data_IF_034932513724
#
_entry.id   IF_034932513724
#
_cell.length_a   1.000
_cell.length_b   1.000
_cell.length_c   1.000
_cell.angle_alpha   90.00
_cell.angle_beta   90.00
_cell.angle_gamma   90.00
#
_symmetry.space_group_name_H-M   'P 1'
#
loop_
_entity.id
_entity.type
_entity.pdbx_description
1 polymer ?
#
# COMPACT_ATOMS: atom_id res chain seq x y z
N UNK A 1 14.88 -9.18 -0.07
CA UNK A 1 16.31 -9.96 -0.13
C UNK A 1 17.08 -10.00 1.10
N UNK A 2 17.67 -9.10 1.15
CA UNK A 2 18.52 -8.26 1.80
C UNK A 2 18.30 -8.42 3.26
N UNK A 3 17.18 -7.78 3.35
CA UNK A 3 16.69 -7.41 4.99
C UNK A 3 16.17 -9.08 5.65
N UNK A 4 15.69 -9.93 4.95
CA UNK A 4 15.37 -11.12 5.26
C UNK A 4 16.82 -12.04 5.62
N UNK A 5 17.84 -12.01 4.70
CA UNK A 5 19.20 -12.78 5.03
C UNK A 5 19.55 -12.33 6.13
N UNK A 6 20.28 -10.61 6.12
CA UNK A 6 20.55 -10.46 7.94
C UNK A 6 19.71 -10.84 9.05
N UNK A 7 18.69 -11.01 8.92
CA UNK A 7 17.21 -11.80 10.00
C UNK A 7 18.20 -13.04 9.90
N UNK A 8 18.61 -14.17 8.51
CA UNK A 8 18.85 -15.24 9.35
C UNK A 8 20.18 -15.42 9.96
N UNK A 9 21.61 -14.39 9.92
CA UNK A 9 22.55 -14.40 10.66
C UNK A 9 22.11 -14.41 12.08
N UNK A 10 21.28 -13.90 12.43
CA UNK A 10 21.19 -13.65 13.80
C UNK A 10 20.72 -14.54 14.92
N UNK A 11 19.74 -15.61 14.04
CA UNK A 11 19.07 -16.46 14.28
C UNK A 11 18.14 -17.48 13.25
N UNK A 12 19.13 -18.65 12.96
CA UNK A 12 18.67 -19.02 11.74
C UNK A 12 17.31 -19.72 11.48
N UNK A 13 16.97 -19.76 13.13
CA UNK A 13 15.35 -20.37 13.43
C UNK A 13 13.87 -19.57 12.71
N UNK A 14 14.30 -18.44 12.34
CA UNK A 14 13.22 -17.60 12.50
C UNK A 14 12.94 -16.94 11.15
N UNK A 15 14.25 -17.31 10.77
CA UNK A 15 14.32 -16.80 8.84
C UNK A 15 12.96 -17.45 8.39
N UNK A 16 12.73 -18.87 8.22
CA UNK A 16 11.82 -19.94 7.46
C UNK A 16 10.88 -19.46 8.72
N UNK A 17 10.41 -18.85 9.30
CA UNK A 17 9.02 -18.96 9.74
C UNK A 17 8.03 -18.37 8.55
N UNK A 18 6.97 -18.66 8.48
CA UNK A 18 5.44 -18.64 7.66
C UNK A 18 6.65 -18.72 6.41
N UNK A 19 7.21 -19.18 5.87
CA UNK A 19 8.35 -19.68 5.11
C UNK A 19 8.18 -20.71 4.64
N UNK A 20 7.91 -20.92 3.03
CA UNK A 20 7.82 -22.29 2.99
C UNK A 20 9.14 -22.91 2.15
N UNK A 21 9.51 -24.34 2.59
CA UNK A 21 11.18 -24.66 2.62
C UNK A 21 11.32 -24.66 1.11
N UNK A 22 10.44 -25.53 0.37
CA UNK A 22 10.31 -25.27 -1.18
C UNK A 22 10.96 -24.01 -1.75
N UNK A 23 10.60 -22.89 -1.63
CA UNK A 23 10.55 -21.48 -1.97
C UNK A 23 12.02 -21.43 -1.70
N UNK A 24 12.49 -21.17 0.11
CA UNK A 24 13.25 -20.69 0.63
C UNK A 24 12.77 -18.86 0.88
N UNK A 25 14.01 -18.25 1.60
CA UNK A 25 13.87 -16.85 2.28
C UNK A 25 13.48 -15.74 1.13
N UNK A 26 14.92 -16.09 0.31
CA UNK A 26 15.04 -15.48 -1.46
C UNK A 26 14.32 -15.43 -2.01
N UNK A 27 13.29 -16.44 -2.42
CA UNK A 27 12.39 -16.17 -3.47
C UNK A 27 10.98 -15.63 -2.46
N UNK A 28 10.87 -16.05 -1.25
CA UNK A 28 9.45 -15.17 -0.72
C UNK A 28 9.98 -14.15 -0.73
N UNK A 29 10.88 -13.57 -0.50
CA UNK A 29 11.11 -11.74 -0.18
C UNK A 29 10.78 -11.90 -1.28
N UNK A 30 11.12 -12.03 -2.55
CA UNK A 30 11.30 -11.25 -3.92
C UNK A 30 9.77 -11.12 -4.42
N UNK A 31 8.86 -12.50 -3.90
CA UNK A 31 7.86 -12.51 -4.39
C UNK A 31 7.08 -11.58 -3.40
N UNK A 32 7.28 -11.36 -1.76
CA UNK A 32 6.44 -10.26 -1.35
C UNK A 32 6.77 -9.03 -2.12
N UNK A 33 7.70 -8.55 -2.38
CA UNK A 33 7.82 -7.06 -2.87
C UNK A 33 7.62 -6.65 -4.49
N UNK A 34 7.00 -8.07 -4.97
CA UNK A 34 6.83 -8.09 -6.49
C UNK A 34 5.39 -7.94 -6.69
N UNK A 35 4.81 -8.65 -5.42
CA UNK A 35 3.09 -9.20 -5.29
C UNK A 35 2.85 -7.57 -4.95
N UNK A 36 3.32 -6.87 -3.79
CA UNK A 36 3.19 -5.72 -3.23
C UNK A 36 3.21 -4.43 -4.47
N UNK A 37 4.27 -4.39 -5.33
CA UNK A 37 4.39 -3.34 -6.44
C UNK A 37 3.83 -3.90 -7.54
N UNK A 38 3.09 -4.74 -7.73
CA UNK A 38 2.08 -5.20 -8.97
C UNK A 38 0.42 -4.79 -8.97
N UNK A 39 0.26 -5.02 -7.19
CA UNK A 39 -1.14 -5.35 -6.65
C UNK A 39 -2.14 -6.31 -7.02
N UNK A 40 -1.02 -7.44 -6.81
CA UNK A 40 -2.09 -8.94 -7.03
C UNK A 40 -2.23 -8.94 -6.08
N UNK A 41 -1.73 -8.90 -4.50
CA UNK A 41 -2.15 -10.00 -3.52
C UNK A 41 -1.99 -11.46 -3.18
N UNK A 42 -1.06 -12.03 -4.15
CA UNK A 42 -1.24 -13.23 -3.77
C UNK A 42 0.58 -13.30 -3.38
N UNK A 43 0.36 -14.04 -1.94
CA UNK A 43 1.80 -14.36 -1.29
C UNK A 43 1.92 -15.77 -1.33
N UNK A 44 3.27 -16.29 -1.10
CA UNK A 44 3.88 -17.48 -0.71
C UNK A 44 4.63 -17.39 0.41
N UNK A 45 4.43 -16.42 1.40
CA UNK A 45 5.02 -16.69 3.12
C UNK A 45 3.86 -15.71 3.60
N UNK A 46 4.03 -16.04 4.70
CA UNK A 46 3.57 -15.02 6.25
C UNK A 46 3.47 -13.53 6.17
N UNK A 47 3.19 -12.68 5.71
CA UNK A 47 4.08 -11.59 5.78
C UNK A 47 4.03 -11.22 6.88
N UNK A 48 2.90 -11.51 7.90
CA UNK A 48 3.22 -11.28 9.65
C UNK A 48 4.73 -11.46 9.90
N UNK A 49 5.08 -12.71 9.40
CA UNK A 49 6.25 -13.17 10.20
C UNK A 49 7.59 -12.63 9.13
N UNK A 50 7.20 -12.09 8.37
CA UNK A 50 8.19 -11.38 7.91
C UNK A 50 9.23 -10.07 8.18
N UNK A 51 10.55 -10.04 8.01
CA UNK A 51 11.29 -9.25 8.54
C UNK A 51 10.92 -7.30 8.77
N UNK A 52 10.83 -6.65 9.84
CA UNK A 52 10.57 -5.57 9.66
C UNK A 52 10.24 -4.55 8.66
N UNK A 53 11.58 -4.46 7.87
CA UNK A 53 12.10 -3.91 6.96
C UNK A 53 11.57 -4.57 5.91
N UNK A 54 11.16 -6.00 5.61
CA UNK A 54 10.36 -6.49 4.64
C UNK A 54 9.25 -5.91 4.44
N UNK A 55 8.31 -5.85 5.78
CA UNK A 55 6.87 -5.38 5.97
C UNK A 55 6.48 -3.69 5.21
N UNK A 56 8.12 -3.20 5.79
CA UNK A 56 7.71 -1.44 5.42
C UNK A 56 8.33 -1.09 4.20
N UNK A 57 8.91 -2.06 3.66
CA UNK A 57 9.22 -1.90 1.56
C UNK A 57 7.72 -2.64 1.10
N UNK A 58 7.27 -3.39 1.51
CA UNK A 58 5.67 -3.69 1.32
C UNK A 58 4.64 -2.75 1.20
N UNK A 59 4.54 -2.36 2.43
CA UNK A 59 3.64 -1.09 2.58
C UNK A 59 4.34 0.18 1.91
N UNK A 60 5.50 0.77 1.55
CA UNK A 60 5.93 1.58 0.93
C UNK A 60 5.50 1.12 -0.59
N UNK A 61 5.55 0.00 -0.87
CA UNK A 61 5.22 -0.27 -2.52
C UNK A 61 3.45 -0.01 -2.61
N UNK A 62 3.09 -0.34 -1.97
CA UNK A 62 1.59 -0.02 -2.24
C UNK A 62 1.12 1.59 -1.81
N UNK A 63 1.63 2.06 -0.74
CA UNK A 63 1.98 3.81 -0.73
C UNK A 63 2.05 4.30 -2.08
N UNK A 64 3.10 3.52 -2.64
CA UNK A 64 3.09 4.60 -3.98
C UNK A 64 2.61 4.12 -4.67
N UNK A 65 1.90 2.93 -5.27
CA UNK A 65 1.05 2.44 -5.95
C UNK A 65 1.42 2.92 -7.31
N UNK A 66 2.94 2.78 -7.80
CA UNK A 66 2.97 3.61 -9.45
C UNK A 66 4.25 2.82 -10.23
N UNK A 67 4.70 1.54 -8.70
CA UNK A 67 5.89 1.18 -8.99
C UNK A 67 5.93 0.15 -10.42
N UNK A 68 5.12 -0.91 -10.60
CA UNK A 68 4.70 -1.34 -11.81
C UNK A 68 3.46 -1.38 -11.94
N UNK A 69 2.80 -1.65 -10.89
CA UNK A 69 1.22 -1.23 -10.48
C UNK A 69 0.21 -2.46 -11.25
N UNK A 70 -0.88 -2.77 -11.07
CA UNK A 70 -1.63 -3.49 -11.91
C UNK A 70 -2.09 -3.05 -12.73
N UNK A 71 -3.01 -3.91 -13.55
CA UNK A 71 -3.49 -3.59 -15.16
C UNK A 71 -4.09 -2.71 -15.07
N UNK A 72 -3.62 -1.81 -15.79
CA UNK A 72 -4.42 -0.07 -16.16
C UNK A 72 -4.11 0.89 -14.24
N UNK A 73 -4.11 0.20 -13.22
CA UNK A 73 -3.94 1.28 -12.11
C UNK A 73 -2.68 1.79 -11.85
N UNK A 74 -1.62 1.09 -12.26
CA UNK A 74 0.16 1.82 -11.65
C UNK A 74 0.20 2.90 -13.14
N UNK A 75 -0.20 2.82 -14.54
CA UNK A 75 0.02 3.60 -15.17
C UNK A 75 -0.90 5.08 -15.00
N UNK A 76 -2.24 4.76 -14.11
CA UNK A 76 -3.25 5.97 -13.81
C UNK A 76 -2.42 6.72 -13.21
N UNK A 77 -2.00 5.96 -11.65
CA UNK A 77 -1.20 6.44 -10.43
C UNK A 77 -0.01 7.46 -11.41
N UNK A 78 0.83 6.36 -11.86
CA UNK A 78 2.01 7.16 -12.80
C UNK A 78 1.80 8.83 -13.74
N UNK A 79 0.63 8.74 -14.09
CA UNK A 79 0.35 9.72 -15.03
C UNK A 79 -0.31 11.15 -13.84
N UNK A 80 -1.00 10.64 -12.21
CA UNK A 80 -1.57 11.42 -11.52
C UNK A 80 -0.08 11.97 -11.01
N UNK A 81 0.73 11.72 -11.08
CA UNK A 81 1.97 12.22 -9.96
C UNK A 81 3.06 12.71 -11.07
N UNK A 82 3.01 12.17 -12.56
CA UNK A 82 3.63 13.31 -13.31
C UNK A 82 2.65 15.00 -13.68
N UNK A 83 1.02 14.84 -13.96
CA UNK A 83 0.73 16.16 -14.01
C UNK A 83 1.54 16.78 -12.35
N UNK A 84 1.56 16.33 -11.45
CA UNK A 84 1.51 16.57 -10.17
C UNK A 84 3.22 17.25 -10.69
N UNK A 85 3.84 16.24 -10.87
CA UNK A 85 5.37 16.88 -10.84
C UNK A 85 5.46 18.33 -12.33
N UNK A 86 4.99 18.37 -12.95
CA UNK A 86 4.96 18.90 -13.90
C UNK A 86 4.32 20.56 -13.48
N UNK A 87 3.19 20.12 -12.61
CA UNK A 87 2.62 21.54 -12.16
C UNK A 87 3.37 22.20 -10.70
N UNK A 88 4.15 21.10 -10.03
CA UNK A 88 5.25 21.59 -9.23
C UNK A 88 6.25 22.48 -9.86
N UNK A 89 7.02 21.76 -10.77
CA UNK A 89 8.15 22.11 -11.69
C UNK A 89 7.85 23.67 -12.17
N UNK A 90 6.17 23.96 -13.17
CA UNK A 90 6.04 25.27 -13.78
C UNK A 90 6.29 26.17 -12.73
N UNK A 91 5.34 26.24 -11.44
CA UNK A 91 5.27 27.05 -10.15
C UNK A 91 6.80 27.30 -9.70
N UNK A 92 7.97 26.37 -9.70
CA UNK A 92 9.10 26.59 -9.23
C UNK A 92 9.74 27.47 -10.24
N UNK A 93 9.69 27.25 -11.59
CA UNK A 93 10.06 28.16 -12.79
C UNK A 93 9.40 29.58 -13.02
N UNK A 94 8.33 29.63 -12.38
CA UNK A 94 7.35 31.18 -12.82
C UNK A 94 6.93 30.76 -14.19
N UNK A 95 6.68 29.43 -14.79
CA UNK A 95 6.20 29.33 -16.05
C UNK A 95 4.90 28.75 -15.82
N UNK A 96 3.65 29.06 -16.54
CA UNK A 96 2.63 28.39 -16.68
C UNK A 96 3.25 26.84 -16.85
N UNK A 97 2.15 26.19 -15.98
CA UNK A 97 2.84 24.69 -16.09
C UNK A 97 1.81 24.08 -17.88
N UNK A 98 2.47 23.03 -18.27
CA UNK A 98 2.16 22.51 -19.36
C UNK A 98 2.27 21.41 -19.59
N UNK A 99 1.76 20.37 -20.25
CA UNK A 99 1.81 19.16 -20.63
C UNK A 99 1.11 18.60 -21.95
N UNK A 100 1.96 17.96 -22.82
CA UNK A 100 1.87 17.78 -24.07
C UNK A 100 1.16 19.18 -24.93
N UNK A 101 1.81 20.57 -24.57
CA UNK A 101 1.90 21.55 -25.53
C UNK A 101 -0.19 21.53 -24.91
N UNK A 102 -0.16 21.20 -23.85
CA UNK A 102 -1.70 21.77 -23.28
C UNK A 102 -1.72 22.32 -22.03
N UNK A 103 -2.09 23.52 -21.74
CA UNK A 103 -1.90 24.34 -20.11
C UNK A 103 -3.11 23.35 -19.32
N UNK A 104 -2.45 23.14 -18.11
CA UNK A 104 -2.93 22.36 -17.05
C UNK A 104 -3.57 23.53 -16.03
N UNK A 105 -5.05 23.51 -15.73
CA UNK A 105 -5.96 24.56 -15.15
C UNK A 105 -5.75 24.23 -14.09
N UNK A 106 -6.27 25.37 -12.94
CA UNK A 106 -6.41 25.31 -11.84
C UNK A 106 -7.43 24.10 -10.98
N UNK A 107 -8.29 24.02 -11.95
CA UNK A 107 -9.61 23.36 -11.98
C UNK A 107 -9.26 21.37 -11.97
N UNK A 108 -8.26 21.28 -12.72
CA UNK A 108 -7.44 19.93 -13.18
C UNK A 108 -6.96 19.76 -11.87
N UNK A 109 -6.00 20.41 -11.61
CA UNK A 109 -4.82 20.71 -10.19
C UNK A 109 -5.61 19.96 -8.52
N UNK A 110 -7.14 21.08 -8.78
CA UNK A 110 -7.71 20.91 -7.60
C UNK A 110 -8.96 19.41 -7.55
N UNK A 111 -8.87 18.97 -8.84
CA UNK A 111 -9.39 17.04 -8.84
C UNK A 111 -8.19 16.58 -8.83
N UNK A 112 -6.74 16.65 -9.03
CA UNK A 112 -5.51 16.33 -8.94
C UNK A 112 -5.53 16.05 -7.20
N UNK A 113 -5.14 17.22 -6.50
CA UNK A 113 -5.11 17.16 -4.82
C UNK A 113 -6.56 16.49 -4.23
N UNK A 114 -7.46 16.29 -4.90
CA UNK A 114 -8.21 15.88 -4.25
C UNK A 114 -7.81 13.62 -4.01
N UNK A 115 -7.78 13.26 -5.16
CA UNK A 115 -6.95 12.08 -5.66
C UNK A 115 -5.99 11.90 -4.77
N UNK A 116 -4.87 12.86 -4.56
CA UNK A 116 -3.39 12.15 -3.33
C UNK A 116 -4.29 12.64 -2.82
N UNK A 117 -5.32 13.26 -2.18
CA UNK A 117 -5.51 13.25 -0.53
C UNK A 117 -6.37 12.31 0.02
N UNK A 118 -7.46 11.77 -0.87
CA UNK A 118 -8.11 10.59 -0.41
C UNK A 118 -7.31 9.25 0.17
N UNK A 119 -6.30 9.22 -0.48
CA UNK A 119 -5.52 7.58 0.15
C UNK A 119 -5.22 8.16 1.58
N UNK A 120 -4.16 9.31 2.13
CA UNK A 120 -3.87 9.66 2.95
C UNK A 120 -5.14 9.49 4.02
N UNK A 121 -5.91 10.02 3.84
CA UNK A 121 -7.06 10.27 4.99
C UNK A 121 -8.12 9.46 4.90
N UNK A 122 -7.99 8.42 3.79
CA UNK A 122 -9.08 7.13 4.43
C UNK A 122 -8.23 6.46 5.07
N UNK A 123 -6.96 6.20 4.99
CA UNK A 123 -6.34 4.81 5.50
C UNK A 123 -5.91 5.33 6.96
N UNK A 124 -5.71 6.51 7.23
CA UNK A 124 -5.57 6.83 7.86
C UNK A 124 -6.50 7.02 9.33
N UNK A 125 -7.82 7.56 9.13
CA UNK A 125 -8.73 7.54 9.80
C UNK A 125 -9.70 5.91 9.89
N UNK A 126 -9.46 5.32 8.88
CA UNK A 126 -9.89 4.06 9.05
C UNK A 126 -9.42 2.96 10.14
N UNK A 127 -7.70 3.47 9.76
CA UNK A 127 -6.73 3.03 10.58
C UNK A 127 -6.92 3.21 12.01
N UNK A 128 -7.41 4.48 12.68
CA UNK A 128 -7.22 4.88 13.49
C UNK A 128 -8.82 5.18 14.26
N UNK A 129 -9.84 4.47 13.95
CA UNK A 129 -11.34 4.26 14.18
C UNK A 129 -10.78 2.79 14.59
N UNK A 130 -10.53 2.26 13.70
CA UNK A 130 -10.38 0.29 13.91
C UNK A 130 -9.70 0.28 15.06
N UNK A 131 -8.39 0.82 15.71
CA UNK A 131 -7.67 1.26 16.36
C UNK A 131 -7.84 1.96 18.31
N UNK A 132 -8.93 2.94 17.84
CA UNK A 132 -9.63 3.00 18.88
C UNK A 132 -10.85 2.09 19.47
N UNK A 133 -11.42 1.45 18.65
CA UNK A 133 -12.08 0.49 19.42
C UNK A 133 -11.32 -0.98 19.16
N UNK A 134 -11.07 -1.40 20.79
CA UNK A 134 -10.47 -2.63 20.40
C UNK A 134 -11.10 -3.99 20.22
N UNK A 135 -11.92 -3.84 20.40
CA UNK A 135 -13.32 -4.81 20.26
C UNK A 135 -13.32 -5.00 18.56
N UNK A 136 -12.87 -4.40 17.80
CA UNK A 136 -12.98 -4.38 16.04
C UNK A 136 -11.72 -4.63 15.74
N UNK A 137 -10.43 -4.41 16.04
CA UNK A 137 -9.10 -4.83 15.61
C UNK A 137 -9.15 -5.99 15.39
N UNK A 138 -9.15 -7.01 15.94
CA UNK A 138 -9.10 -8.58 16.07
C UNK A 138 -7.55 -8.98 15.66
N UNK A 139 -6.50 -7.90 16.65
CA UNK A 139 -5.15 -8.08 16.52
C UNK A 139 -4.42 -9.31 16.86
N UNK A 140 -3.53 -9.96 15.78
CA UNK A 140 -2.65 -11.61 16.78
C UNK A 140 -1.71 -11.02 17.39
N UNK A 141 -1.39 -9.93 17.46
CA UNK A 141 0.13 -9.21 17.88
C UNK A 141 0.19 -8.01 18.50
N UNK A 142 0.47 -8.36 19.56
CA UNK A 142 0.73 -7.07 20.49
C UNK A 142 1.23 -5.54 20.21
N UNK A 143 1.10 -4.51 20.88
CA UNK A 143 1.95 -3.27 21.01
C UNK A 143 1.92 -2.80 19.40
N UNK A 144 3.09 -2.39 18.72
CA UNK A 144 3.70 -1.79 17.50
C UNK A 144 3.06 -2.32 16.84
N UNK A 145 2.92 -3.51 16.70
CA UNK A 145 2.90 -4.45 15.59
C UNK A 145 1.78 -4.79 15.26
N UNK A 146 0.51 -4.74 16.33
CA UNK A 146 -0.52 -4.26 16.18
C UNK A 146 -1.18 -3.33 15.41
N UNK A 147 -0.78 -1.91 15.22
CA UNK A 147 -0.58 -0.87 14.34
C UNK A 147 0.01 -0.89 12.89
N UNK A 148 0.54 -1.92 12.85
CA UNK A 148 1.16 -2.14 11.35
C UNK A 148 0.30 -3.11 11.25
N UNK A 149 -0.09 -4.18 11.53
CA UNK A 149 -0.99 -5.53 11.40
C UNK A 149 -2.39 -4.36 10.40
N UNK A 150 -3.15 -3.67 11.19
CA UNK A 150 -4.26 -2.50 10.92
C UNK A 150 -3.97 -1.93 10.23
N UNK A 151 -2.61 -1.36 10.19
CA UNK A 151 -2.23 -0.12 8.76
C UNK A 151 -2.13 -1.05 7.74
N UNK A 152 -1.63 -1.97 7.54
CA UNK A 152 -1.41 -3.10 6.22
C UNK A 152 -2.54 -3.22 5.81
N UNK A 153 -3.62 -3.74 6.28
CA UNK A 153 -5.07 -4.17 5.73
C UNK A 153 -5.37 -3.13 4.80
N UNK A 154 -5.75 -1.97 5.61
CA UNK A 154 -6.21 -0.68 5.17
C UNK A 154 -5.34 -0.11 3.71
N UNK A 155 -4.02 -0.12 3.88
CA UNK A 155 -3.37 0.47 2.68
C UNK A 155 -3.42 -0.77 1.69
N UNK A 156 -3.41 -2.18 1.68
CA UNK A 156 -3.63 -3.28 1.03
C UNK A 156 -4.88 -2.93 0.03
N UNK A 157 -5.95 -2.93 1.26
CA UNK A 157 -7.45 -2.45 0.52
C UNK A 157 -7.60 -1.30 -0.28
N UNK A 158 -6.70 -0.18 -0.05
CA UNK A 158 -6.94 1.27 -0.73
C UNK A 158 -6.36 0.98 -2.18
N UNK A 159 -5.25 0.64 -1.93
CA UNK A 159 -4.21 -0.30 -3.11
C UNK A 159 -5.25 -1.52 -3.91
N UNK A 160 -6.41 -1.84 -3.51
CA UNK A 160 -6.67 -2.85 -3.94
C UNK A 160 -5.65 -4.04 -4.54
N UNK A 161 -4.43 -4.18 -3.58
CA UNK A 161 -3.63 -5.37 -3.54
C UNK A 161 -4.54 -6.66 -3.03
N UNK A 162 -5.14 -6.77 -2.00
CA UNK A 162 -5.61 -7.57 -1.15
C UNK A 162 -4.67 -8.95 -0.60
N UNK A 163 -3.52 -8.37 -0.10
CA UNK A 163 -2.51 -9.20 0.89
C UNK A 163 -2.15 -8.72 2.13
N UNK A 164 -2.48 -8.81 3.21
CA UNK A 164 -2.71 -8.97 4.52
C UNK A 164 -1.63 -9.65 5.61
N UNK A 165 -1.05 -8.76 6.65
CA UNK A 165 -0.57 -9.31 7.92
C UNK A 165 -1.38 -10.78 8.65
N UNK A 166 -1.28 -11.80 8.18
CA UNK A 166 -1.55 -12.85 8.52
C UNK A 166 -1.54 -13.19 9.92
N UNK A 167 -3.11 -13.64 10.56
CA UNK A 167 -3.38 -13.46 11.56
C UNK A 167 -4.23 -12.64 12.19
N UNK A 168 -4.55 -11.11 11.42
CA UNK A 168 -5.63 -10.77 12.09
C UNK A 168 -6.85 -11.44 11.61
N UNK A 169 -7.83 -11.10 12.80
CA UNK A 169 -9.60 -11.69 12.49
C UNK A 169 -10.52 -10.90 11.41
N UNK A 170 -9.95 -11.08 10.30
CA UNK A 170 -10.73 -9.73 9.68
C UNK A 170 -11.34 -10.70 9.07
N UNK A 171 -12.39 -11.06 9.35
CA UNK A 171 -13.33 -11.66 8.98
C UNK A 171 -14.82 -11.10 9.98
N UNK A 172 -14.65 -10.23 10.26
CA UNK A 172 -16.00 -9.62 10.55
C UNK A 172 -16.66 -8.34 9.79
N UNK A 173 -17.44 -8.06 10.14
CA UNK A 173 -19.02 -6.78 9.31
C UNK A 173 -17.86 -5.87 9.71
N UNK A 174 -17.25 -5.46 10.34
CA UNK A 174 -16.55 -4.18 10.30
C UNK A 174 -15.39 -3.95 9.33
N UNK A 175 -14.61 -5.25 9.47
CA UNK A 175 -14.03 -5.04 8.18
C UNK A 175 -13.78 -5.41 6.79
N UNK A 176 -15.40 -5.84 6.47
CA UNK A 176 -15.73 -6.33 5.35
C UNK A 176 -16.13 -5.18 4.63
N UNK A 177 -16.94 -4.40 5.48
CA UNK A 177 -17.29 -3.05 5.43
C UNK A 177 -16.62 -1.94 5.15
N UNK A 178 -15.61 -2.00 5.98
CA UNK A 178 -14.43 -0.95 6.43
C UNK A 178 -13.53 -0.85 4.99
N UNK A 179 -13.00 -2.33 4.85
CA UNK A 179 -12.15 -2.21 3.51
C UNK A 179 -12.52 -2.54 2.26
N UNK A 180 -14.47 -2.54 2.23
CA UNK A 180 -15.00 -2.31 1.03
C UNK A 180 -15.01 -1.01 0.26
N UNK A 181 -15.15 -0.01 1.45
CA UNK A 181 -15.03 1.44 1.21
C UNK A 181 -13.66 1.99 0.73
N UNK A 182 -12.71 1.13 1.68
CA UNK A 182 -11.44 1.78 1.48
C UNK A 182 -10.93 1.72 -0.34
N UNK A 183 -11.34 0.18 -0.84
CA UNK A 183 -11.49 -0.38 -1.85
C UNK A 183 -11.85 0.50 -2.77
N UNK A 184 -13.36 1.29 -2.74
CA UNK A 184 -13.83 1.34 -3.87
C UNK A 184 -13.26 3.16 -3.36
N UNK A 185 -12.90 3.80 -2.52
CA UNK A 185 -12.53 4.52 -2.49
C UNK A 185 -10.91 4.80 -3.21
N UNK A 186 -9.99 3.72 -2.85
CA UNK A 186 -8.55 3.29 -3.88
C UNK A 186 -9.25 3.56 -5.36
N UNK A 187 -9.83 2.92 -5.97
CA UNK A 187 -10.12 2.34 -7.21
C UNK A 187 -10.77 3.60 -8.00
N UNK A 188 -12.26 3.96 -7.24
CA UNK A 188 -13.23 4.83 -8.91
C UNK A 188 -12.41 6.04 -8.73
N UNK A 189 -11.86 6.90 -7.79
CA UNK A 189 -11.95 8.10 -7.79
C UNK A 189 -10.54 8.59 -8.84
N UNK A 190 -9.50 7.45 -9.03
CA UNK A 190 -8.26 7.67 -9.53
C UNK A 190 -8.78 7.53 -11.08
N UNK A 191 -9.85 6.56 -11.00
CA UNK A 191 -10.70 6.19 -12.64
C UNK A 191 -11.31 7.11 -13.11
N UNK A 192 -11.76 7.90 -12.68
CA UNK A 192 -12.89 9.09 -13.42
C UNK A 192 -12.46 10.26 -13.08
N UNK A 193 -11.40 10.86 -12.21
CA UNK A 193 -11.01 12.05 -11.82
C UNK A 193 -10.21 12.27 -13.12
N UNK A 194 -8.82 11.50 -13.20
CA UNK A 194 -8.07 12.10 -14.41
C UNK A 194 -8.41 12.28 -16.10
#
# INVERSE_FOLDING_TARGET
IWSESISTTATQLYAMEGKEVRFGEASSALWSALTTQVNNGSVNMMHDSSAPLTGLIALANMLINAIWGGIGCGLQQFIIYLFLAVFIAGLMIGRTPELFGRKIEAGEIKLLAVVILIQPITILTLTAVTLYFPALTGNSNPQYHAVSQVLYEYVSAFANNGSGFEGLADNTIWWNLSTSLALVLGRFPTLIIP
#
